data_IF_356453663562
#
_entry.id   IF_356453663562
#
_cell.length_a   1.000
_cell.length_b   1.000
_cell.length_c   1.000
_cell.angle_alpha   90.00
_cell.angle_beta   90.00
_cell.angle_gamma   90.00
#
_symmetry.space_group_name_H-M   'P 1'
#
loop_
_entity.id
_entity.type
_entity.pdbx_description
1 polymer ?
#
# COMPACT_ATOMS: atom_id res chain seq x y z
N UNK A 1 -8.19 -6.28 -3.74
CA UNK A 1 -6.84 -6.35 -3.30
C UNK A 1 -6.66 -4.98 -2.64
N UNK A 2 -5.72 -4.98 -1.89
CA UNK A 2 -5.65 -4.06 -0.32
C UNK A 2 -4.36 -3.09 -1.07
N UNK A 3 -3.81 -1.92 -1.07
CA UNK A 3 -2.37 -1.53 -1.64
C UNK A 3 -1.93 -0.30 -0.52
N UNK A 4 -0.39 -0.75 0.31
CA UNK A 4 0.06 -0.27 1.05
C UNK A 4 0.91 0.84 0.48
N UNK A 5 0.19 2.56 1.41
CA UNK A 5 1.23 3.31 0.56
C UNK A 5 1.81 3.82 1.79
N UNK A 6 2.99 4.01 1.76
CA UNK A 6 3.70 4.60 2.63
C UNK A 6 4.21 6.24 1.97
N UNK A 7 3.86 7.28 3.03
CA UNK A 7 3.96 8.54 2.93
C UNK A 7 4.39 9.21 4.18
N UNK A 8 5.42 10.25 4.27
CA UNK A 8 5.77 11.23 5.30
C UNK A 8 5.14 11.30 6.54
N UNK A 9 3.92 11.37 6.10
CA UNK A 9 2.61 11.74 6.89
C UNK A 9 2.15 10.45 7.91
N UNK A 10 2.47 9.30 7.64
CA UNK A 10 1.68 7.90 7.69
C UNK A 10 1.63 7.21 6.66
N UNK A 11 1.20 6.03 7.07
CA UNK A 11 0.75 4.75 6.26
C UNK A 11 -0.85 4.86 5.86
N UNK A 12 -1.14 4.73 4.58
CA UNK A 12 -2.30 4.97 3.73
C UNK A 12 -2.64 3.26 3.07
N UNK A 13 -3.60 3.35 3.78
CA UNK A 13 -4.05 1.97 3.11
C UNK A 13 -5.29 2.04 1.90
N UNK A 14 -5.25 1.87 0.69
CA UNK A 14 -6.00 1.51 -0.20
C UNK A 14 -6.74 0.63 -0.64
N UNK A 15 -8.02 0.48 -0.72
CA UNK A 15 -8.43 -0.78 -1.30
C UNK A 15 -9.07 -0.30 -3.04
N UNK A 16 -8.21 -1.02 -3.61
CA UNK A 16 -7.94 -1.27 -5.26
C UNK A 16 -9.85 -1.67 -5.29
N UNK A 17 -10.51 -1.28 -6.68
CA UNK A 17 -11.88 -1.29 -6.91
C UNK A 17 -11.83 -2.25 -7.83
N UNK A 18 -10.88 -1.85 -8.84
CA UNK A 18 -10.74 -2.18 -10.34
C UNK A 18 -9.35 -3.47 -9.98
N UNK A 19 -9.71 -3.97 -10.24
CA UNK A 19 -8.32 -5.00 -10.71
C UNK A 19 -8.21 -5.17 -12.08
N UNK A 20 -8.92 -5.07 -13.01
CA UNK A 20 -8.72 -5.69 -14.19
C UNK A 20 -8.09 -4.66 -14.89
N UNK A 21 -8.43 -3.43 -14.66
CA UNK A 21 -7.21 -2.18 -14.74
C UNK A 21 -6.09 -2.23 -14.75
N UNK A 22 -5.15 -3.08 -13.96
CA UNK A 22 -4.24 -3.47 -13.67
C UNK A 22 -3.46 -4.66 -14.75
N UNK A 23 -4.34 -4.33 -15.56
CA UNK A 23 -4.07 -5.40 -16.87
C UNK A 23 -3.89 -5.02 -18.10
N UNK A 24 -4.43 -3.50 -17.95
CA UNK A 24 -4.12 -2.40 -19.09
C UNK A 24 -2.76 -1.50 -18.64
N UNK A 25 -1.74 -2.31 -18.36
CA UNK A 25 -0.74 -0.78 -17.67
C UNK A 25 -0.40 0.07 -18.53
N UNK A 26 -0.43 0.24 -19.75
CA UNK A 26 -0.44 1.82 -20.82
C UNK A 26 -1.27 2.47 -20.32
N UNK A 27 -2.68 2.55 -19.79
CA UNK A 27 -3.87 3.19 -20.43
C UNK A 27 -4.02 3.64 -18.13
N UNK A 28 -3.17 2.63 -17.64
CA UNK A 28 -3.57 2.84 -16.50
C UNK A 28 -2.88 4.75 -15.48
N UNK A 29 -2.29 5.16 -16.39
CA UNK A 29 -1.87 6.55 -16.14
C UNK A 29 -3.49 7.48 -16.29
N UNK A 30 -3.76 7.45 -17.06
CA UNK A 30 -5.23 8.00 -17.75
C UNK A 30 -6.38 7.77 -16.74
N UNK A 31 -6.11 6.76 -15.66
CA UNK A 31 -7.10 6.99 -14.46
C UNK A 31 -6.52 7.63 -13.29
N UNK A 32 -5.77 8.36 -13.70
CA UNK A 32 -5.46 9.05 -12.57
C UNK A 32 -4.94 10.68 -13.08
N UNK A 33 -5.61 10.93 -14.11
CA UNK A 33 -5.39 12.20 -14.84
C UNK A 33 -6.59 13.14 -14.05
N UNK A 34 -7.74 12.60 -13.24
CA UNK A 34 -8.41 12.67 -13.09
C UNK A 34 -9.17 12.15 -12.01
N UNK A 35 -9.30 13.40 -10.28
CA UNK A 35 -9.70 13.04 -9.53
C UNK A 35 -10.78 11.75 -9.37
N UNK A 36 -12.19 12.23 -9.71
CA UNK A 36 -13.00 11.23 -9.79
C UNK A 36 -12.60 9.74 -10.52
N UNK A 37 -11.51 9.50 -11.99
CA UNK A 37 -11.45 8.59 -11.65
C UNK A 37 -10.59 7.66 -11.13
N UNK A 38 -9.59 8.24 -10.37
CA UNK A 38 -8.74 7.81 -9.51
C UNK A 38 -9.66 7.42 -8.18
N UNK A 39 -10.72 7.88 -7.72
CA UNK A 39 -11.38 7.77 -6.66
C UNK A 39 -12.00 6.31 -6.75
N UNK A 40 -12.56 6.47 -8.28
CA UNK A 40 -13.37 4.91 -8.46
C UNK A 40 -12.14 3.83 -8.71
N UNK A 41 -10.94 4.01 -9.32
CA UNK A 41 -10.00 2.70 -8.99
C UNK A 41 -9.71 2.69 -7.61
N UNK A 42 -8.94 3.65 -7.06
CA UNK A 42 -8.85 3.16 -5.69
C UNK A 42 -9.47 4.15 -4.41
N UNK A 43 -9.51 3.39 -3.67
CA UNK A 43 -10.51 3.78 -2.27
C UNK A 43 -9.38 4.16 -1.17
N UNK A 44 -9.44 4.67 -0.15
CA UNK A 44 -8.88 5.29 1.13
C UNK A 44 -9.73 4.38 1.77
N UNK A 45 -9.32 3.02 2.78
CA UNK A 45 -9.63 2.62 3.38
C UNK A 45 -9.09 2.70 4.89
N UNK A 46 -7.90 3.34 5.15
CA UNK A 46 -7.34 3.47 6.35
C UNK A 46 -6.36 4.17 6.18
N UNK A 47 -6.12 5.18 7.08
CA UNK A 47 -4.96 6.40 6.86
C UNK A 47 -4.60 6.58 8.46
N UNK A 48 -3.63 6.12 8.80
CA UNK A 48 -2.34 6.01 9.92
C UNK A 48 -1.50 6.95 9.80
N UNK A 49 -1.71 7.78 10.63
CA UNK A 49 -0.76 9.10 10.50
C UNK A 49 0.65 9.41 11.69
N UNK A 50 1.72 9.67 11.69
CA UNK A 50 2.35 9.34 12.68
C UNK A 50 1.74 10.31 13.51
N UNK A 51 2.47 9.36 14.86
CA UNK A 51 2.31 10.34 16.50
C UNK A 51 3.34 11.69 16.40
N UNK A 52 4.05 11.28 16.13
CA UNK A 52 5.46 12.28 16.40
C UNK A 52 6.56 12.16 15.27
N UNK A 53 7.93 13.00 14.96
CA UNK A 53 8.78 12.61 13.91
C UNK A 53 9.82 11.72 14.56
N UNK A 54 9.68 10.95 15.79
CA UNK A 54 10.18 9.54 15.82
C UNK A 54 10.14 8.63 15.42
N UNK A 55 8.91 8.60 15.19
CA UNK A 55 7.95 7.75 14.56
C UNK A 55 7.91 7.41 13.12
N UNK A 56 7.72 9.34 12.76
CA UNK A 56 8.03 9.41 11.33
C UNK A 56 9.28 8.66 10.79
N UNK A 57 10.86 9.30 11.37
CA UNK A 57 12.08 8.84 10.96
C UNK A 57 12.00 7.12 11.06
N UNK A 58 11.52 6.50 12.53
CA UNK A 58 11.75 4.96 12.47
C UNK A 58 11.24 4.44 11.18
N UNK A 59 10.26 4.93 10.61
CA UNK A 59 8.97 4.14 9.27
C UNK A 59 10.00 4.67 8.34
N UNK A 60 10.54 5.46 8.19
CA UNK A 60 11.16 6.21 7.13
C UNK A 60 12.42 5.34 6.62
N UNK A 61 13.61 5.50 8.03
CA UNK A 61 14.45 3.98 7.65
C UNK A 61 13.95 2.87 7.59
N UNK A 62 12.79 2.27 7.82
CA UNK A 62 12.48 1.04 8.01
C UNK A 62 11.90 0.43 6.71
N UNK A 63 11.18 2.01 5.97
CA UNK A 63 10.90 1.75 4.31
C UNK A 63 12.35 1.93 3.20
N UNK A 64 13.16 2.47 3.79
CA UNK A 64 14.26 2.45 2.90
C UNK A 64 14.89 0.98 3.20
N UNK A 65 14.92 0.57 4.63
CA UNK A 65 15.83 -0.72 4.51
C UNK A 65 14.98 -1.74 4.50
N UNK A 66 13.63 -1.66 3.26
CA UNK A 66 13.04 -2.53 3.25
C UNK A 66 12.13 -3.56 4.66
N UNK A 67 11.84 -3.21 5.56
CA UNK A 67 11.65 -3.72 6.97
C UNK A 67 10.29 -3.66 7.28
N UNK A 68 9.65 -4.17 8.51
CA UNK A 68 8.26 -3.50 8.59
C UNK A 68 8.84 -3.21 10.23
N UNK A 69 8.13 -2.00 9.65
CA UNK A 69 8.25 -0.96 11.48
C UNK A 69 6.73 -1.70 12.83
N UNK A 70 6.94 -1.11 13.84
CA UNK A 70 6.03 -1.68 14.59
C UNK A 70 5.04 -0.71 14.22
N UNK A 71 4.84 0.59 13.88
CA UNK A 71 3.60 1.11 13.36
C UNK A 71 3.11 0.71 12.82
N UNK A 72 3.52 0.16 11.50
CA UNK A 72 3.03 -0.60 10.38
C UNK A 72 2.35 -2.29 10.67
N UNK A 73 2.46 -2.62 11.36
CA UNK A 73 2.62 -4.13 12.07
C UNK A 73 1.16 -3.81 12.97
N UNK A 74 1.13 -3.06 13.31
CA UNK A 74 -0.41 -2.24 14.28
C UNK A 74 -1.33 -1.87 13.36
N UNK A 75 -1.14 -1.33 11.89
CA UNK A 75 -1.86 -1.00 11.46
C UNK A 75 -2.61 -2.14 10.64
N UNK A 76 -1.50 -2.78 9.64
CA UNK A 76 -1.82 -4.18 9.35
C UNK A 76 -2.78 -4.60 10.23
N UNK A 77 -2.43 -4.97 11.35
CA UNK A 77 -3.12 -5.76 11.98
C UNK A 77 -4.57 -5.35 12.13
N UNK A 78 -4.89 -4.05 12.36
CA UNK A 78 -5.86 -2.87 12.12
C UNK A 78 -6.69 -3.27 11.32
N UNK A 79 -6.33 -3.27 9.97
CA UNK A 79 -6.77 -3.48 9.06
C UNK A 79 -6.84 -4.48 8.04
N UNK A 80 -6.17 -5.84 8.14
CA UNK A 80 -6.60 -7.37 7.97
C UNK A 80 -7.36 -7.95 9.38
N UNK A 81 -8.35 -7.39 9.93
CA UNK A 81 -9.33 -7.79 10.47
C UNK A 81 -9.95 -9.14 10.18
N UNK A 82 -9.13 -10.32 10.11
CA UNK A 82 -10.48 -11.45 9.84
C UNK A 82 -11.02 -12.03 8.33
N UNK A 83 -10.49 -12.82 7.93
CA UNK A 83 -11.25 -13.76 6.82
C UNK A 83 -11.47 -13.39 5.20
N UNK A 84 -11.09 -11.74 5.15
CA UNK A 84 -10.07 -12.03 3.61
C UNK A 84 -9.20 -12.13 2.79
N UNK A 85 -8.96 -13.70 2.20
CA UNK A 85 -7.95 -13.67 1.89
C UNK A 85 -7.57 -12.13 1.03
N UNK A 86 -7.83 -11.06 1.05
CA UNK A 86 -6.89 -9.88 0.21
C UNK A 86 -5.68 -10.13 0.22
N UNK A 87 -5.29 -9.79 -1.33
CA UNK A 87 -3.67 -9.65 -1.27
C UNK A 87 -3.03 -8.18 -1.09
N UNK A 88 -2.05 -8.00 -0.40
CA UNK A 88 -1.35 -6.72 -0.08
C UNK A 88 -0.12 -6.41 -1.34
N UNK A 89 -0.74 -5.15 -2.57
CA UNK A 89 0.50 -4.75 -2.79
C UNK A 89 1.32 -3.89 -2.51
N UNK A 90 2.16 -3.88 -2.25
CA UNK A 90 3.63 -3.27 -2.14
C UNK A 90 4.40 -2.70 -3.07
N UNK A 91 5.21 -1.78 -2.73
CA UNK A 91 6.20 -0.74 -3.59
C UNK A 91 7.48 -1.30 -3.48
N UNK A 92 7.59 -2.04 -2.25
CA UNK A 92 9.27 -2.72 -2.54
C UNK A 92 9.21 -4.58 -1.95
N UNK A 93 9.53 -4.92 -2.88
CA UNK A 93 9.56 -6.42 -2.62
C UNK A 93 10.34 -7.58 -1.05
N UNK A 94 10.74 -6.65 -0.99
CA UNK A 94 11.63 -6.89 0.31
C UNK A 94 10.64 -6.62 1.87
N UNK A 95 9.99 -5.34 1.31
CA UNK A 95 9.35 -5.50 2.54
C UNK A 95 7.83 -5.90 2.68
N UNK A 96 7.58 -6.56 1.47
CA UNK A 96 6.20 -7.37 0.73
C UNK A 96 6.61 -8.64 1.90
N UNK A 97 7.90 -9.37 1.19
CA UNK A 97 8.21 -10.52 2.15
C UNK A 97 8.47 -10.77 3.74
N UNK A 98 9.07 -9.29 4.27
CA UNK A 98 8.85 -9.15 5.64
C UNK A 98 7.57 -8.87 6.53
N UNK A 99 6.80 -8.47 5.70
CA UNK A 99 5.11 -8.41 5.93
C UNK A 99 4.34 -9.92 5.80
N UNK A 100 5.00 -10.56 4.71
CA UNK A 100 4.57 -11.80 4.31
C UNK A 100 5.25 -13.17 5.73
N UNK A 101 6.13 -13.09 6.29
CA UNK A 101 6.67 -13.54 7.09
C UNK A 101 5.98 -13.55 8.62
N UNK A 102 6.35 -12.12 8.98
CA UNK A 102 5.48 -11.54 10.09
C UNK A 102 4.17 -11.63 10.48
N UNK A 103 3.02 -11.31 9.65
CA UNK A 103 1.85 -11.51 9.58
C UNK A 103 0.82 -12.54 8.44
N UNK A 104 1.53 -13.38 7.81
CA UNK A 104 1.39 -14.36 6.90
C UNK A 104 0.08 -13.21 5.92
N UNK A 105 0.78 -12.98 5.27
CA UNK A 105 -0.25 -11.67 4.40
C UNK A 105 0.05 -11.98 3.07
N UNK A 106 -0.63 -12.15 2.20
CA UNK A 106 -0.13 -12.68 0.86
C UNK A 106 0.71 -11.18 0.14
N UNK A 107 1.10 -10.49 -0.14
CA UNK A 107 1.74 -9.80 -0.50
C UNK A 107 1.85 -9.58 -2.11
N UNK A 108 2.15 -8.46 -3.15
CA UNK A 108 2.36 -8.42 -4.59
C UNK A 108 2.84 -7.37 -5.01
N UNK A 109 4.11 -8.05 -5.64
CA UNK A 109 4.66 -7.15 -5.99
C UNK A 109 4.92 -7.12 -7.95
N UNK A 110 4.89 -5.92 -8.72
CA UNK A 110 4.48 -6.27 -10.28
C UNK A 110 4.84 -4.34 -10.88
N UNK A 111 5.18 -5.16 -11.80
CA UNK A 111 5.05 -3.52 -12.85
C UNK A 111 3.75 -2.75 -12.56
N UNK A 112 2.53 -3.57 -12.85
CA UNK A 112 1.80 -3.03 -12.70
C UNK A 112 1.09 -2.38 -11.54
N UNK A 113 1.84 -2.68 -10.35
CA UNK A 113 1.59 -1.89 -8.94
C UNK A 113 2.61 -0.72 -8.92
N UNK A 114 3.30 -0.76 -9.53
CA UNK A 114 4.78 0.12 -9.47
C UNK A 114 4.14 1.24 -10.48
N UNK A 115 3.35 1.29 -11.39
CA UNK A 115 2.74 1.98 -12.04
C UNK A 115 1.56 2.71 -11.30
N UNK A 116 0.50 1.72 -10.60
CA UNK A 116 -0.15 2.29 -9.77
C UNK A 116 0.10 2.90 -8.77
N UNK A 117 1.34 2.78 -7.97
CA UNK A 117 2.13 3.79 -7.14
C UNK A 117 2.44 4.97 -7.46
N UNK A 118 2.53 5.54 -8.21
CA UNK A 118 3.09 6.27 -9.69
C UNK A 118 1.83 7.35 -9.55
N UNK A 119 1.08 6.59 -10.09
CA UNK A 119 -0.66 7.25 -9.97
C UNK A 119 -0.75 7.92 -8.98
N UNK A 120 -1.00 7.34 -7.98
CA UNK A 120 -1.27 7.86 -7.04
C UNK A 120 0.10 8.90 -5.80
N UNK A 121 0.86 9.52 -6.53
CA UNK A 121 2.07 10.15 -6.12
C UNK A 121 1.97 11.34 -7.16
#
# INVERSE_FOLDING_TARGET
MLVLFETAAGYAIFKLLDEGKLQSIDDLYQQFENAESASKLVKLKHFSKFSDMTDALAAATAAVEGKMSKGLKKVLKKVFVSDMQEQLAVADAKLGSAIKEKLNISCVHSSAITELFRGIM
#
